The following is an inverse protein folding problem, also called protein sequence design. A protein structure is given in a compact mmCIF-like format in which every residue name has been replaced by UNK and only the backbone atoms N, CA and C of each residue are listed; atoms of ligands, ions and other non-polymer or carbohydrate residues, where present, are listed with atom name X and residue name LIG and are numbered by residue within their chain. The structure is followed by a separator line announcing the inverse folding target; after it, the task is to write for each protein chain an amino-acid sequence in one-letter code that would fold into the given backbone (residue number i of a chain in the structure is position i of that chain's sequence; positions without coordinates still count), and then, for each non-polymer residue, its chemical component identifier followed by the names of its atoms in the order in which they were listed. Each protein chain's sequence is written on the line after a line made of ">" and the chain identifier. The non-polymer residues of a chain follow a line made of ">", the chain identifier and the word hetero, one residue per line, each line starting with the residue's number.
data_IF_657126101706
#
_entry.id   IF_657126101706
#
_cell.length_a   1.000
_cell.length_b   1.000
_cell.length_c   1.000
_cell.angle_alpha   90.00
_cell.angle_beta   90.00
_cell.angle_gamma   90.00
#
_symmetry.space_group_name_H-M   'P 1'
#
loop_
_entity.id
_entity.type
_entity.pdbx_description
1 polymer ?
#
# COMPACT_ATOMS: atom_id res chain seq x y z
N UNK A 1 -1.00 -20.02 -7.91
CA UNK A 1 -1.94 -19.78 -8.94
C UNK A 1 -2.72 -18.84 -8.58
N UNK A 2 -2.97 -17.84 -10.24
CA UNK A 2 -3.65 -16.70 -10.03
C UNK A 2 -4.54 -16.70 -10.72
N UNK A 3 -5.09 -17.80 -11.23
CA UNK A 3 -5.77 -17.72 -12.58
C UNK A 3 -7.52 -17.92 -12.73
N UNK A 4 -8.31 -17.68 -11.68
CA UNK A 4 -9.28 -17.57 -11.31
C UNK A 4 -10.08 -16.13 -10.94
N UNK A 5 -9.73 -15.03 -11.39
CA UNK A 5 -10.04 -13.78 -11.03
C UNK A 5 -10.52 -13.15 -12.22
N UNK A 6 -10.26 -13.11 -13.29
CA UNK A 6 -10.42 -12.22 -14.61
C UNK A 6 -11.53 -13.23 -15.00
N UNK A 7 -12.94 -12.45 -14.57
CA UNK A 7 -14.02 -12.84 -15.53
C UNK A 7 -15.37 -12.18 -14.70
N UNK A 8 -14.74 -10.83 -14.98
CA UNK A 8 -16.33 -9.87 -14.52
C UNK A 8 -16.82 -9.39 -15.87
N UNK A 9 -18.07 -8.55 -15.92
CA UNK A 9 -18.07 -7.90 -17.12
C UNK A 9 -18.29 -6.72 -17.01
N UNK A 10 -18.36 -6.07 -17.90
CA UNK A 10 -18.21 -4.69 -18.08
C UNK A 10 -19.31 -4.51 -17.89
N UNK A 11 -19.16 -3.09 -16.66
CA UNK A 11 -20.43 -2.14 -16.30
C UNK A 11 -20.72 -2.78 -14.79
N UNK A 12 -19.83 -3.43 -13.83
CA UNK A 12 -19.96 -3.97 -12.82
C UNK A 12 -19.12 -2.82 -11.95
N UNK A 13 -19.05 -1.56 -11.47
CA UNK A 13 -17.99 -0.97 -10.63
C UNK A 13 -17.51 -1.40 -9.26
N UNK A 14 -17.30 -2.74 -9.58
CA UNK A 14 -16.52 -2.77 -7.91
C UNK A 14 -15.62 -1.81 -7.30
N UNK A 15 -16.18 -1.71 -6.02
CA UNK A 15 -15.31 -0.14 -5.36
C UNK A 15 -15.56 0.20 -4.34
N UNK A 16 -13.82 -0.42 -3.92
CA UNK A 16 -13.46 -0.73 -2.25
C UNK A 16 -12.88 0.70 -1.83
N UNK A 17 -12.96 1.47 -0.73
CA UNK A 17 -12.09 2.63 -0.27
C UNK A 17 -11.78 2.42 1.41
N UNK A 18 -10.76 2.57 1.67
CA UNK A 18 -10.55 2.32 3.03
C UNK A 18 -11.06 4.08 3.33
N UNK A 19 -11.97 4.38 4.70
CA UNK A 19 -12.27 5.24 4.93
C UNK A 19 -11.38 5.41 6.88
N UNK A 20 -10.89 4.66 7.37
CA UNK A 20 -10.38 5.29 8.31
C UNK A 20 -9.57 3.74 8.16
N UNK A 21 -8.72 3.96 9.49
CA UNK A 21 -7.62 3.19 10.04
C UNK A 21 -6.81 3.22 11.49
N UNK A 22 -7.59 2.01 12.63
CA UNK A 22 -6.75 2.23 14.15
C UNK A 22 -6.20 0.95 14.52
N UNK A 23 -4.92 1.64 14.58
CA UNK A 23 -3.26 0.68 14.88
C UNK A 23 -3.69 0.80 16.76
N UNK A 24 -3.07 -0.18 17.19
CA UNK A 24 -2.55 -0.30 17.99
C UNK A 24 -1.57 -1.34 18.57
N UNK A 25 -0.79 -1.20 19.27
CA UNK A 25 1.11 -1.94 19.32
C UNK A 25 1.22 -2.09 18.43
N UNK A 26 1.07 -1.78 16.99
CA UNK A 26 1.79 -2.64 16.01
C UNK A 26 3.40 -1.71 15.78
N UNK A 27 4.05 -2.25 15.52
CA UNK A 27 5.86 -2.14 15.82
C UNK A 27 5.60 -0.79 16.33
N UNK A 28 6.28 0.54 15.99
CA UNK A 28 6.67 1.79 17.25
C UNK A 28 5.12 2.71 17.25
N UNK A 29 4.18 1.93 16.94
CA UNK A 29 2.85 2.81 17.33
C UNK A 29 2.02 2.31 18.69
N UNK A 30 1.86 3.07 19.55
CA UNK A 30 0.90 2.03 20.52
C UNK A 30 -0.29 2.72 20.32
N UNK A 31 -0.76 3.90 19.69
CA UNK A 31 -1.98 3.76 19.55
C UNK A 31 -2.09 5.11 18.49
N UNK A 32 -3.12 4.93 17.61
CA UNK A 32 -2.95 5.92 16.88
C UNK A 32 -4.03 5.41 15.69
N UNK A 33 -5.20 6.99 14.95
CA UNK A 33 -5.78 6.75 14.06
C UNK A 33 -5.76 7.63 13.13
N UNK A 34 -5.96 6.82 11.69
CA UNK A 34 -6.03 8.10 10.58
C UNK A 34 -7.64 7.69 9.81
N UNK A 35 -8.03 8.87 9.48
CA UNK A 35 -9.11 9.11 9.24
C UNK A 35 -8.83 9.55 7.27
N UNK A 36 -9.52 9.18 6.42
CA UNK A 36 -9.05 9.60 5.05
C UNK A 36 -9.48 10.69 5.13
N UNK A 37 -9.22 12.01 3.89
CA UNK A 37 -10.06 12.88 3.53
C UNK A 37 -11.46 12.39 3.08
N UNK A 38 -11.37 11.40 2.23
CA UNK A 38 -12.91 10.99 1.88
C UNK A 38 -14.07 10.77 2.85
N UNK A 39 -13.29 10.52 4.19
CA UNK A 39 -14.36 10.07 5.40
C UNK A 39 -14.61 11.20 6.20
N UNK A 40 -13.75 12.16 5.68
CA UNK A 40 -14.33 13.54 6.08
C UNK A 40 -15.11 14.25 5.54
N UNK A 41 -15.37 13.77 4.27
CA UNK A 41 -16.49 14.64 3.37
C UNK A 41 -18.34 14.26 3.52
N UNK A 42 -18.91 14.30 3.50
CA UNK A 42 -20.36 14.60 3.39
C UNK A 42 -20.87 13.08 2.76
N UNK A 43 -19.95 12.90 1.66
CA UNK A 43 -20.34 11.64 1.14
C UNK A 43 -19.28 10.78 1.31
N UNK A 44 -19.20 9.59 1.66
CA UNK A 44 -17.94 9.02 2.04
C UNK A 44 -17.98 8.05 0.70
N UNK A 45 -18.85 7.96 -0.54
CA UNK A 45 -18.77 7.33 -1.35
C UNK A 45 -18.43 8.07 -3.09
N UNK A 46 -17.84 9.31 -2.66
CA UNK A 46 -17.33 10.78 -3.74
C UNK A 46 -16.69 9.42 -4.19
N UNK A 47 -16.60 9.82 -5.94
CA UNK A 47 -15.79 9.69 -6.85
C UNK A 47 -14.06 10.34 -7.12
N UNK A 48 -14.22 11.19 -6.52
CA UNK A 48 -13.08 12.46 -5.86
C UNK A 48 -11.89 11.48 -5.50
N UNK A 49 -10.63 11.95 -6.35
CA UNK A 49 -9.55 11.32 -5.80
C UNK A 49 -8.89 11.52 -3.90
N UNK A 50 -8.27 10.66 -3.25
CA UNK A 50 -8.00 10.80 -1.83
C UNK A 50 -6.53 10.63 -1.86
N UNK A 51 -5.92 11.97 -1.43
CA UNK A 51 -4.50 12.32 -1.82
C UNK A 51 -4.43 11.84 -0.21
N UNK A 52 -3.51 11.18 0.52
CA UNK A 52 -2.75 11.50 1.97
C UNK A 52 -1.38 11.14 2.21
N UNK A 53 -0.76 12.17 2.76
CA UNK A 53 0.68 12.36 2.41
C UNK A 53 0.83 12.37 4.04
N UNK A 54 1.36 11.54 4.71
CA UNK A 54 2.25 11.37 6.21
C UNK A 54 3.47 11.69 6.57
N UNK A 55 3.51 12.60 7.43
CA UNK A 55 4.67 13.60 7.64
C UNK A 55 5.58 13.48 9.20
N UNK A 56 6.84 13.70 9.23
CA UNK A 56 6.81 13.88 10.69
C UNK A 56 8.82 13.42 10.86
N UNK A 57 9.49 13.37 11.69
CA UNK A 57 10.77 12.94 12.01
C UNK A 57 11.21 11.40 11.68
N UNK A 58 12.47 11.34 11.43
CA UNK A 58 12.60 9.93 11.28
C UNK A 58 12.53 8.72 11.94
N UNK A 59 11.84 7.55 11.94
CA UNK A 59 11.51 6.45 12.95
C UNK A 59 9.92 7.17 14.08
N UNK A 60 9.44 7.68 13.40
CA UNK A 60 8.18 8.18 14.28
C UNK A 60 6.64 7.32 14.03
N UNK A 61 7.00 6.33 12.65
CA UNK A 61 5.88 5.47 12.46
C UNK A 61 4.99 5.87 11.09
N UNK A 62 5.96 6.79 10.26
CA UNK A 62 5.02 6.96 9.04
C UNK A 62 5.43 5.44 8.05
N UNK A 63 6.54 4.75 8.49
CA UNK A 63 6.45 3.51 7.62
C UNK A 63 5.49 2.35 7.70
N UNK A 64 5.04 2.88 9.60
CA UNK A 64 4.35 1.98 9.85
C UNK A 64 2.77 1.80 10.07
N UNK A 65 2.64 3.12 9.57
CA UNK A 65 1.30 3.24 8.55
C UNK A 65 0.97 2.09 7.26
N UNK A 66 2.46 2.27 6.33
CA UNK A 66 2.47 1.62 4.95
C UNK A 66 2.60 0.00 5.40
N UNK A 67 3.45 -0.30 6.45
CA UNK A 67 3.37 -1.99 6.95
C UNK A 67 2.18 -2.46 7.53
N UNK A 68 0.96 -1.77 8.07
CA UNK A 68 -0.42 -2.09 8.31
C UNK A 68 -0.95 -2.04 7.45
N UNK A 69 -1.10 -1.55 6.26
CA UNK A 69 -1.73 -1.54 4.95
C UNK A 69 -1.23 -2.89 4.32
N UNK A 70 0.12 -3.38 4.05
CA UNK A 70 0.70 -4.07 3.68
C UNK A 70 0.06 -6.03 4.61
N UNK A 71 0.41 -5.80 5.89
CA UNK A 71 -0.41 -6.19 6.45
C UNK A 71 -1.80 -7.07 6.65
N UNK A 72 -2.67 -5.27 6.10
CA UNK A 72 -3.72 -5.57 5.85
C UNK A 72 -4.08 -6.26 4.56
N UNK A 73 -3.70 -6.30 3.48
CA UNK A 73 -3.32 -6.55 2.03
C UNK A 73 -2.90 -8.36 2.55
N UNK A 74 -2.31 -8.55 3.09
CA UNK A 74 -1.79 -10.22 2.92
C UNK A 74 -2.98 -10.78 4.27
N UNK A 75 -3.68 -10.15 5.20
CA UNK A 75 -5.10 -10.39 5.51
C UNK A 75 -6.08 -10.74 4.88
N UNK A 76 -6.43 -9.72 4.02
CA UNK A 76 -7.50 -9.97 2.78
C UNK A 76 -7.62 -10.28 1.70
N UNK A 77 -6.49 -11.00 1.31
CA UNK A 77 -6.01 -11.60 0.33
C UNK A 77 -5.75 -13.48 1.04
N UNK A 78 -5.88 -13.47 2.54
CA UNK A 78 -6.00 -14.86 2.72
C UNK A 78 -4.74 -15.53 2.79
N UNK A 79 -3.65 -14.60 2.15
CA UNK A 79 -2.42 -15.19 2.46
C UNK A 79 -1.50 -15.36 3.63
N UNK A 80 -0.41 -16.04 4.08
CA UNK A 80 0.28 -16.01 5.16
C UNK A 80 0.68 -14.39 5.34
N UNK A 81 1.03 -13.81 6.45
CA UNK A 81 1.81 -13.04 7.00
C UNK A 81 3.02 -12.89 6.39
N UNK A 82 3.65 -12.73 6.05
CA UNK A 82 5.51 -12.36 5.08
C UNK A 82 6.17 -12.28 6.23
N UNK A 83 6.17 -11.39 7.01
CA UNK A 83 6.70 -11.05 7.86
C UNK A 83 6.96 -12.08 9.19
N UNK A 84 7.68 -12.39 10.24
CA UNK A 84 7.35 -12.71 11.31
C UNK A 84 6.59 -11.33 12.23
N UNK A 85 5.67 -12.22 12.93
CA UNK A 85 4.75 -11.88 13.77
C UNK A 85 5.23 -11.13 14.92
N UNK A 86 6.11 -11.36 15.40
CA UNK A 86 7.37 -11.07 16.57
C UNK A 86 7.83 -9.45 16.24
N UNK A 87 7.86 -9.28 14.74
CA UNK A 87 8.50 -7.84 13.88
C UNK A 87 7.39 -6.77 14.27
N UNK A 88 5.77 -7.54 13.81
CA UNK A 88 4.92 -6.70 14.06
C UNK A 88 4.11 -6.10 15.43
N UNK A 89 4.81 -7.15 16.21
CA UNK A 89 4.06 -6.44 17.53
C UNK A 89 4.74 -5.41 18.31
N UNK A 90 4.33 -4.36 19.24
CA UNK A 90 5.05 -3.19 19.87
C UNK A 90 5.86 -4.66 21.11
N UNK A 91 7.60 -3.78 21.18
CA UNK A 91 7.94 -4.49 22.30
C UNK A 91 7.03 -4.21 23.79
N UNK A 92 7.29 -5.29 24.51
CA UNK A 92 6.68 -5.68 25.73
C UNK A 92 5.20 -5.72 25.79
N UNK A 93 4.03 -5.90 24.65
CA UNK A 93 3.00 -6.37 24.52
C UNK A 93 3.02 -7.82 23.82
N UNK A 94 1.72 -8.44 24.07
CA UNK A 94 1.44 -9.81 23.57
C UNK A 94 0.58 -9.39 21.99
N UNK A 95 -0.01 -8.82 22.09
CA UNK A 95 -0.39 -8.23 20.79
C UNK A 95 -0.52 -7.11 19.86
N UNK A 96 -0.96 -6.82 18.66
CA UNK A 96 -1.08 -5.17 18.00
C UNK A 96 -2.50 -5.72 17.18
N UNK A 97 -3.44 -4.57 17.48
CA UNK A 97 -4.42 -4.77 16.36
C UNK A 97 -4.77 -3.76 15.64
N UNK A 98 -4.88 -4.28 14.28
CA UNK A 98 -5.40 -3.12 13.10
C UNK A 98 -7.07 -3.34 12.83
N UNK A 99 -7.76 -2.31 12.80
CA UNK A 99 -8.64 -1.96 12.73
C UNK A 99 -8.96 -0.69 11.28
N UNK A 100 -9.85 -1.47 10.40
CA UNK A 100 -9.90 -0.53 9.16
C UNK A 100 -11.78 -0.10 8.78
N UNK A 101 -12.17 0.68 8.37
CA UNK A 101 -13.18 1.25 7.75
C UNK A 101 -13.38 1.49 6.77
N UNK A 102 -14.27 0.76 5.37
CA UNK A 102 -14.53 0.75 3.95
C UNK A 102 -15.50 0.96 3.33
N UNK A 103 -16.00 2.24 2.15
CA UNK A 103 -16.55 2.31 2.26
C UNK A 103 -17.05 1.18 0.59
N UNK A 104 -17.84 0.13 0.42
CA UNK A 104 -18.17 -0.83 -0.67
C UNK A 104 -19.07 -0.45 -0.87
N UNK A 105 -18.92 -0.70 -2.57
CA UNK A 105 -19.79 -1.20 -3.88
C UNK A 105 -19.52 -2.39 -4.39
N UNK A 106 -20.52 -2.86 -4.27
CA UNK A 106 -20.13 -4.17 -4.79
C UNK A 106 -20.83 -4.66 -5.77
N UNK A 107 -20.67 -5.78 -6.71
CA UNK A 107 -21.09 -6.16 -8.32
C UNK A 107 -22.16 -5.88 -8.58
N UNK A 108 -23.52 -6.05 -7.83
CA UNK A 108 -24.81 -5.32 -7.64
C UNK A 108 -25.00 -4.29 -7.08
N UNK A 109 -24.12 -3.77 -7.09
CA UNK A 109 -24.57 -1.89 -7.14
C UNK A 109 -24.99 -1.76 -5.43
N UNK A 110 -24.65 -2.78 -4.43
CA UNK A 110 -25.38 -2.38 -3.05
C UNK A 110 -24.19 -2.19 -2.21
N UNK A 111 -24.36 -0.94 -1.19
CA UNK A 111 -23.63 -0.44 -0.94
C UNK A 111 -23.45 -0.43 0.45
N UNK A 112 -22.04 -0.41 1.09
CA UNK A 112 -21.79 -1.14 2.74
C UNK A 112 -20.67 -0.22 3.60
N UNK A 113 -20.86 0.15 4.43
CA UNK A 113 -19.86 0.10 5.39
C UNK A 113 -19.49 -0.95 6.19
N UNK A 114 -18.26 -1.42 5.92
CA UNK A 114 -17.60 -2.29 6.55
C UNK A 114 -16.71 -1.78 7.69
N UNK A 115 -16.20 -2.83 9.05
CA UNK A 115 -15.27 -2.73 9.27
C UNK A 115 -14.60 -3.93 9.79
N UNK A 116 -13.09 -4.08 9.17
CA UNK A 116 -12.25 -5.18 9.70
C UNK A 116 -11.48 -5.29 10.59
N UNK A 117 -11.30 -5.89 11.79
CA UNK A 117 -10.61 -5.51 12.69
C UNK A 117 -10.43 -7.20 13.27
N UNK A 118 -8.54 -6.58 13.08
CA UNK A 118 -7.55 -8.20 13.57
C UNK A 118 -7.15 -7.69 14.81
N UNK A 119 -6.76 -8.68 15.52
CA UNK A 119 -5.81 -8.82 16.40
C UNK A 119 -4.73 -10.10 16.48
N UNK A 120 -3.31 -9.63 16.36
CA UNK A 120 -2.32 -10.73 16.05
C UNK A 120 -1.47 -10.66 17.36
N UNK A 121 -1.51 -12.03 17.47
CA UNK A 121 -0.62 -12.34 18.86
C UNK A 121 0.22 -13.30 17.61
N UNK A 122 1.00 -14.11 18.47
CA UNK A 122 2.46 -14.88 18.96
C UNK A 122 1.99 -16.17 17.55
N UNK A 123 1.15 -16.56 18.70
CA UNK A 123 0.53 -18.14 18.06
C UNK A 123 -1.03 -17.95 17.97
N UNK A 124 -1.56 -16.60 17.44
CA UNK A 124 -3.25 -17.10 17.31
C UNK A 124 -3.44 -15.63 16.77
N UNK A 125 -4.82 -15.50 15.76
CA UNK A 125 -4.98 -14.32 15.04
C UNK A 125 -6.39 -14.34 15.41
N UNK A 126 -7.11 -13.40 15.68
CA UNK A 126 -8.67 -13.16 15.50
C UNK A 126 -8.68 -12.10 15.15
N UNK A 127 -10.37 -12.45 14.01
CA UNK A 127 -10.63 -11.30 12.97
C UNK A 127 -12.19 -10.73 13.35
N UNK A 128 -12.44 -9.80 12.72
CA UNK A 128 -13.99 -9.67 12.57
C UNK A 128 -14.44 -8.80 11.32
N UNK A 129 -15.62 -9.14 10.80
CA UNK A 129 -16.01 -8.00 9.93
C UNK A 129 -17.66 -7.58 10.73
N UNK A 130 -17.53 -6.14 10.56
CA UNK A 130 -19.32 -5.73 11.21
C UNK A 130 -19.22 -5.08 9.87
N UNK A 131 -20.48 -4.82 9.77
CA UNK A 131 -21.25 -3.93 8.63
C UNK A 131 -22.55 -3.52 8.37
N UNK A 132 -22.94 -2.40 8.05
CA UNK A 132 -24.24 -1.72 7.68
C UNK A 132 -24.24 -1.95 6.22
N UNK A 133 -25.82 -1.83 5.53
CA UNK A 133 -25.97 -2.20 4.10
C UNK A 133 -26.74 -1.01 3.98
N UNK A 134 -26.90 -0.33 3.16
CA UNK A 134 -27.55 0.85 2.85
C UNK A 134 -29.03 -0.22 1.95
N UNK A 135 -30.25 0.22 2.70
CA UNK A 135 -31.35 -0.64 1.96
C UNK A 135 -32.48 1.19 2.00
N UNK A 136 -33.33 0.61 1.15
CA UNK A 136 -34.26 1.60 0.82
C UNK A 136 -33.65 3.57 1.01
N UNK A 137 -32.61 3.39 0.99
CA UNK A 137 -32.52 4.80 1.20
C UNK A 137 -31.50 4.75 2.67
N UNK A 138 -31.89 4.01 3.52
CA UNK A 138 -31.51 4.14 4.80
C UNK A 138 -30.29 3.23 5.85
N UNK A 139 -29.09 3.34 6.34
CA UNK A 139 -28.34 2.47 6.97
C UNK A 139 -28.79 1.54 7.70
N UNK A 140 -28.56 0.13 7.55
CA UNK A 140 -29.07 -0.93 8.49
C UNK A 140 -28.11 -0.63 9.63
N UNK A 141 -28.24 -0.89 11.29
CA UNK A 141 -27.49 -0.96 12.28
C UNK A 141 -26.36 -2.32 11.65
N UNK A 142 -25.06 -1.01 12.22
CA UNK A 142 -23.80 -1.92 12.20
C UNK A 142 -23.68 -2.94 12.66
N UNK A 143 -23.90 -4.48 12.63
CA UNK A 143 -23.64 -5.76 13.21
C UNK A 143 -22.15 -6.40 12.36
N UNK A 144 -21.81 -7.35 13.19
CA UNK A 144 -20.98 -8.23 13.42
C UNK A 144 -21.46 -9.24 12.16
N UNK A 145 -20.66 -9.80 11.01
CA UNK A 145 -20.96 -10.42 10.24
C UNK A 145 -20.60 -11.73 10.46
N UNK A 146 -19.02 -11.80 10.64
CA UNK A 146 -18.29 -12.80 10.67
C UNK A 146 -16.96 -11.91 12.09
N UNK A 147 -16.82 -13.25 13.07
CA UNK A 147 -16.24 -12.86 14.05
C UNK A 147 -15.40 -14.71 14.05
N UNK A 148 -14.31 -14.75 14.19
CA UNK A 148 -13.23 -15.67 14.70
C UNK A 148 -11.89 -15.95 15.56
N UNK A 149 -12.24 -16.74 16.52
CA UNK A 149 -10.81 -16.33 17.24
C UNK A 149 -10.21 -18.17 16.86
N UNK A 150 -8.86 -17.77 16.42
CA UNK A 150 -8.17 -18.99 16.27
C UNK A 150 -8.05 -19.68 17.46
N UNK A 151 -7.94 -19.44 18.25
CA UNK A 151 -7.99 -20.01 20.02
C UNK A 151 -9.20 -20.71 20.39
N UNK A 152 -10.13 -20.69 20.06
CA UNK A 152 -11.59 -21.15 20.36
C UNK A 152 -11.72 -22.47 19.38
N UNK A 153 -11.58 -23.38 20.13
CA UNK A 153 -11.78 -24.75 19.44
C UNK A 153 -13.64 -25.26 19.46
N UNK A 154 -14.14 -24.10 19.95
CA UNK A 154 -15.47 -24.36 20.25
C UNK A 154 -16.39 -24.00 19.06
N UNK A 155 -16.04 -22.60 19.00
CA UNK A 155 -16.92 -21.65 18.34
C UNK A 155 -16.10 -21.48 16.82
N UNK A 156 -16.87 -21.83 15.82
CA UNK A 156 -15.71 -21.64 14.63
C UNK A 156 -16.16 -19.97 14.23
N UNK A 157 -17.02 -19.57 13.61
CA UNK A 157 -17.54 -18.31 13.60
C UNK A 157 -18.77 -18.13 14.13
N UNK A 158 -18.75 -17.22 14.93
CA UNK A 158 -20.07 -15.86 15.36
C UNK A 158 -20.34 -14.80 14.46
N UNK A 159 -21.29 -14.48 14.48
CA UNK A 159 -22.84 -15.06 15.90
C UNK A 159 -23.54 -15.78 14.72
N UNK A 160 -24.02 -17.00 15.60
CA UNK A 160 -24.68 -18.40 15.01
C UNK A 160 -25.86 -18.09 14.46
N UNK A 161 -26.55 -16.82 14.05
CA UNK A 161 -27.41 -16.46 13.40
C UNK A 161 -26.95 -16.56 11.92
N UNK A 162 -25.79 -15.53 11.54
CA UNK A 162 -24.83 -15.24 10.41
C UNK A 162 -24.34 -16.19 9.93
N UNK A 163 -23.95 -17.30 10.94
CA UNK A 163 -23.30 -18.94 10.55
C UNK A 163 -24.15 -19.02 9.87
N UNK A 164 -25.58 -19.76 10.45
CA UNK A 164 -26.49 -20.30 9.72
C UNK A 164 -27.03 -19.61 8.17
N UNK A 165 -26.94 -18.50 8.28
CA UNK A 165 -27.41 -17.91 6.91
C UNK A 165 -26.36 -17.92 5.75
N UNK A 166 -24.81 -17.96 6.08
CA UNK A 166 -24.08 -17.90 5.14
C UNK A 166 -23.26 -19.66 4.96
N UNK A 167 -23.76 -20.53 6.07
CA UNK A 167 -22.81 -21.74 5.51
C UNK A 167 -24.28 -22.83 5.67
N UNK A 168 -25.30 -22.39 6.18
CA UNK A 168 -26.76 -23.25 6.41
C UNK A 168 -26.31 -24.48 7.39
N UNK A 169 -26.96 -25.51 7.00
CA UNK A 169 -26.88 -26.45 8.59
C UNK A 169 -26.35 -27.99 8.30
N UNK A 170 -25.76 -27.97 6.73
CA UNK A 170 -25.10 -28.97 6.50
C UNK A 170 -24.13 -29.42 7.23
N UNK A 171 -24.19 -30.86 8.32
CA UNK A 171 -23.05 -31.12 8.93
C UNK A 171 -21.50 -31.53 8.26
N UNK A 172 -21.76 -31.28 6.67
CA UNK A 172 -20.49 -32.24 5.75
C UNK A 172 -19.61 -30.78 5.92
N UNK A 173 -20.46 -29.71 5.55
CA UNK A 173 -19.99 -28.34 5.30
C UNK A 173 -19.20 -27.44 6.45
N UNK A 174 -20.02 -27.83 7.55
CA UNK A 174 -19.66 -27.56 9.38
C UNK A 174 -18.52 -28.25 9.70
N UNK A 175 -18.36 -29.65 9.13
CA UNK A 175 -16.80 -30.26 9.09
C UNK A 175 -15.73 -29.73 8.51
N UNK A 176 -16.35 -29.30 7.32
CA UNK A 176 -15.32 -28.55 6.32
C UNK A 176 -14.73 -27.19 7.16
N UNK A 177 -15.61 -26.25 7.50
CA UNK A 177 -15.77 -25.29 8.27
C UNK A 177 -14.87 -25.35 9.43
N UNK A 178 -14.87 -26.32 10.03
CA UNK A 178 -14.18 -26.35 11.08
C UNK A 178 -12.30 -27.00 10.71
N UNK A 179 -12.15 -27.57 9.95
CA UNK A 179 -10.66 -28.04 9.36
C UNK A 179 -10.29 -26.97 9.07
N UNK A 180 -11.08 -26.01 8.34
CA UNK A 180 -10.34 -24.72 7.47
C UNK A 180 -9.49 -23.75 8.64
N UNK A 181 -10.65 -23.88 9.59
CA UNK A 181 -9.99 -22.99 10.81
C UNK A 181 -8.90 -23.59 11.33
N UNK A 182 -8.87 -24.83 11.86
CA UNK A 182 -7.58 -25.54 12.41
C UNK A 182 -6.50 -25.33 11.01
N UNK A 183 -6.34 -25.32 10.02
CA UNK A 183 -5.90 -25.19 8.83
C UNK A 183 -5.08 -23.89 8.97
N UNK A 184 -5.82 -22.54 8.97
CA UNK A 184 -5.43 -21.09 8.81
C UNK A 184 -4.83 -20.73 9.80
N UNK A 185 -5.22 -21.19 11.13
CA UNK A 185 -4.83 -21.12 12.68
C UNK A 185 -3.25 -21.53 12.81
N UNK A 186 -3.01 -23.04 11.98
CA UNK A 186 -1.90 -23.60 11.77
C UNK A 186 -0.98 -22.74 11.25
N UNK A 187 -1.10 -22.07 9.99
CA UNK A 187 -0.73 -21.39 9.18
C UNK A 187 -0.56 -20.28 9.19
N UNK A 188 -1.36 -19.25 10.29
CA UNK A 188 -1.00 -17.72 10.26
C UNK A 188 -1.75 -16.71 9.70
N UNK A 189 -2.90 -17.40 8.77
CA UNK A 189 -3.09 -16.61 8.24
C UNK A 189 -5.23 -16.42 7.96
N UNK A 190 -5.49 -15.30 7.53
CA UNK A 190 -6.88 -15.04 7.72
C UNK A 190 -7.36 -16.53 7.62
N UNK A 191 -8.93 -16.64 8.32
CA UNK A 191 -9.75 -17.92 8.51
C UNK A 191 -10.85 -16.72 7.00
N UNK A 192 -10.95 -15.68 7.76
CA UNK A 192 -12.97 -14.71 6.93
C UNK A 192 -12.21 -14.35 5.57
N UNK A 193 -11.34 -14.59 5.18
CA UNK A 193 -10.33 -14.22 3.85
C UNK A 193 -9.81 -15.42 3.30
N UNK A 194 -9.71 -16.42 3.74
CA UNK A 194 -9.26 -17.76 2.99
C UNK A 194 -9.81 -18.12 1.31
N UNK A 195 -8.96 -18.48 0.99
CA UNK A 195 -9.80 -19.13 -0.52
C UNK A 195 -10.48 -20.08 0.18
N UNK A 196 -10.59 -21.18 0.77
CA UNK A 196 -11.41 -22.17 1.15
C UNK A 196 -12.82 -21.84 1.52
N UNK A 197 -12.71 -20.89 2.83
CA UNK A 197 -13.83 -20.08 3.34
C UNK A 197 -14.49 -19.21 2.08
N UNK A 198 -14.28 -18.71 1.04
CA UNK A 198 -14.78 -18.75 -0.37
C UNK A 198 -15.66 -19.41 -1.12
N UNK A 199 -15.01 -20.90 -1.16
CA UNK A 199 -15.91 -21.75 -1.45
C UNK A 199 -17.06 -22.17 -0.62
N UNK A 200 -16.51 -21.91 0.55
CA UNK A 200 -17.43 -22.79 1.67
C UNK A 200 -18.54 -21.81 1.73
N UNK A 201 -18.39 -20.64 1.29
CA UNK A 201 -19.67 -19.10 1.66
C UNK A 201 -20.27 -19.54 0.03
N UNK A 202 -19.94 -20.06 -0.84
CA UNK A 202 -20.64 -20.54 -2.03
C UNK A 202 -21.56 -21.39 -2.16
N UNK A 203 -20.85 -22.77 -1.31
CA UNK A 203 -21.30 -23.83 -1.02
C UNK A 203 -23.01 -23.70 -0.32
N UNK A 204 -22.74 -22.88 0.51
CA UNK A 204 -24.07 -23.22 2.04
C UNK A 204 -24.81 -22.26 1.48
N UNK A 205 -25.09 -20.76 0.86
CA UNK A 205 -26.13 -20.39 0.73
C UNK A 205 -25.85 -18.98 -0.25
N UNK A 206 -25.03 -19.37 -1.00
CA UNK A 206 -24.14 -18.58 -2.07
C UNK A 206 -25.64 -17.16 -2.93
N UNK A 207 -24.75 -16.10 -3.23
CA UNK A 207 -25.83 -14.98 -3.45
C UNK A 207 -26.30 -14.29 -2.05
N UNK A 208 -25.69 -14.19 -0.69
CA UNK A 208 -26.04 -13.33 -0.03
C UNK A 208 -25.04 -12.01 -0.13
N UNK A 209 -26.37 -10.77 0.34
CA UNK A 209 -25.49 -9.54 0.02
C UNK A 209 -24.03 -9.89 1.51
N UNK A 210 -23.65 -10.09 1.90
CA UNK A 210 -22.72 -10.19 2.59
C UNK A 210 -21.53 -11.60 1.87
N UNK A 211 -22.04 -12.13 1.26
CA UNK A 211 -20.94 -12.82 0.70
C UNK A 211 -20.09 -12.27 -0.62
N UNK A 212 -21.05 -10.80 -1.65
CA UNK A 212 -20.67 -10.38 -2.35
C UNK A 212 -19.72 -8.90 -1.76
N UNK A 213 -19.80 -8.60 -0.11
CA UNK A 213 -19.09 -7.91 0.21
C UNK A 213 -17.66 -8.78 0.39
N UNK A 214 -17.70 -9.53 1.28
CA UNK A 214 -16.63 -10.40 1.36
C UNK A 214 -15.56 -10.49 0.31
N UNK A 215 -16.00 -11.21 -0.91
CA UNK A 215 -15.65 -11.39 -2.33
C UNK A 215 -15.20 -9.84 -3.12
N UNK A 216 -16.23 -8.63 -2.17
CA UNK A 216 -15.84 -7.24 -2.75
C UNK A 216 -14.17 -6.59 -1.77
N UNK A 217 -13.81 -6.99 -0.54
CA UNK A 217 -12.69 -6.50 -0.02
C UNK A 217 -11.65 -7.60 -0.10
N UNK A 218 -12.09 -9.12 -0.55
CA UNK A 218 -11.14 -9.99 -1.32
C UNK A 218 -10.53 -9.45 -2.55
N UNK A 219 -11.27 -8.92 -3.49
CA UNK A 219 -10.75 -8.43 -4.34
C UNK A 219 -10.32 -7.66 -4.46
N UNK A 220 -10.44 -6.92 -3.58
CA UNK A 220 -9.71 -4.95 -3.64
C UNK A 220 -8.10 -5.43 -2.80
N UNK A 221 -8.05 -6.52 -2.07
CA UNK A 221 -6.58 -6.42 -1.23
C UNK A 221 -6.01 -7.42 -2.42
N UNK A 222 -6.32 -8.17 -3.39
CA UNK A 222 -5.84 -8.88 -4.59
C UNK A 222 -5.93 -8.28 -5.68
N UNK A 223 -6.51 -6.98 -6.03
CA UNK A 223 -6.43 -6.58 -7.48
C UNK A 223 -6.33 -4.86 -7.32
N UNK A 224 -6.25 -4.28 -5.98
CA UNK A 224 -6.56 -2.72 -6.25
C UNK A 224 -6.13 -2.36 -4.90
N UNK A 225 -5.53 -2.99 -4.31
CA UNK A 225 -4.73 -2.61 -2.98
C UNK A 225 -3.25 -2.93 -3.51
N UNK A 226 -2.61 -1.74 -3.87
CA UNK A 226 -1.04 -1.56 -3.69
C UNK A 226 -0.09 -1.04 -2.81
N UNK A 227 0.46 -1.68 -2.55
CA UNK A 227 1.74 -1.39 -1.78
C UNK A 227 3.18 -1.48 -1.85
N UNK A 228 3.61 -0.18 -1.56
CA UNK A 228 5.19 -0.27 -2.56
C UNK A 228 5.52 0.33 -1.18
N UNK A 229 6.63 -0.37 -0.58
CA UNK A 229 7.50 -0.53 0.79
C UNK A 229 9.13 0.35 0.40
N UNK A 230 9.98 0.83 0.97
CA UNK A 230 11.26 1.41 0.69
C UNK A 230 12.17 0.23 0.44
N UNK A 231 11.96 -0.83 1.77
CA UNK A 231 12.87 -1.91 1.96
C UNK A 231 12.32 -2.91 0.20
N UNK A 232 11.34 -2.82 -0.23
CA UNK A 232 11.32 -4.16 -1.33
C UNK A 232 11.24 -2.88 -2.58
N UNK A 233 11.16 -1.74 -2.32
CA UNK A 233 11.38 -0.66 -4.01
C UNK A 233 12.63 -0.35 -4.01
N UNK A 234 14.23 -0.33 -2.99
CA UNK A 234 15.16 -0.33 -3.25
C UNK A 234 15.14 -2.08 -4.15
N UNK A 235 15.71 -1.17 -5.40
CA UNK A 235 16.37 -2.49 -6.05
C UNK A 235 16.82 -3.37 -5.31
N UNK A 236 16.65 -4.85 -5.78
CA UNK A 236 16.92 -5.77 -4.66
C UNK A 236 18.73 -5.87 -4.25
N UNK A 237 19.00 -6.00 -3.83
CA UNK A 237 20.30 -5.99 -3.03
C UNK A 237 21.39 -5.94 -3.92
N UNK A 238 21.61 -6.19 -5.20
CA UNK A 238 22.12 -5.79 -6.65
C UNK A 238 21.99 -5.32 -7.97
N UNK A 239 20.47 -4.12 -7.42
CA UNK A 239 20.22 -3.49 -8.48
C UNK A 239 20.03 -3.82 -9.62
N UNK A 240 20.26 -5.13 -10.08
CA UNK A 240 20.10 -5.92 -11.73
C UNK A 240 18.58 -5.64 -12.39
N UNK A 241 17.70 -5.22 -11.76
CA UNK A 241 16.14 -5.38 -12.17
C UNK A 241 15.57 -4.10 -11.90
N UNK A 242 14.79 -3.53 -12.76
CA UNK A 242 13.57 -2.97 -12.47
C UNK A 242 12.46 -3.06 -12.40
N UNK A 243 12.06 -3.59 -11.40
CA UNK A 243 10.42 -4.01 -10.62
C UNK A 243 9.07 -2.73 -10.96
N UNK A 244 8.44 -3.14 -12.20
CA UNK A 244 7.38 -2.48 -12.65
C UNK A 244 6.14 -3.17 -12.55
N UNK A 245 4.81 -2.69 -11.57
CA UNK A 245 3.73 -3.71 -11.30
C UNK A 245 2.98 -3.01 -12.12
N UNK A 246 1.90 -4.13 -13.16
CA UNK A 246 1.01 -3.22 -13.97
C UNK A 246 -0.26 -3.75 -13.77
N UNK A 247 -1.20 -3.13 -14.00
CA UNK A 247 -2.27 -3.48 -14.19
C UNK A 247 -3.23 -3.46 -15.54
N UNK A 248 -3.67 -4.31 -16.19
CA UNK A 248 -4.44 -3.76 -16.85
C UNK A 248 -5.87 -5.27 -16.99
N UNK A 249 -6.51 -4.58 -17.63
CA UNK A 249 -8.09 -5.07 -17.43
C UNK A 249 -7.71 -6.56 -18.06
N UNK A 250 -6.59 -7.18 -18.57
CA UNK A 250 -6.88 -8.75 -18.33
C UNK A 250 -5.92 -9.48 -17.43
N UNK A 251 -5.21 -9.08 -16.80
CA UNK A 251 -3.80 -9.00 -16.03
C UNK A 251 -3.53 -8.04 -15.11
N UNK A 252 -3.14 -8.74 -14.26
CA UNK A 252 -2.25 -7.92 -12.47
C UNK A 252 -0.70 -8.76 -12.33
N UNK A 253 0.39 -8.13 -12.54
CA UNK A 253 1.36 -9.03 -12.29
C UNK A 253 2.43 -7.98 -11.80
N UNK A 254 3.96 -8.23 -12.17
CA UNK A 254 4.87 -7.64 -11.86
C UNK A 254 5.79 -7.98 -13.31
N UNK A 255 6.49 -6.99 -13.76
CA UNK A 255 7.64 -7.23 -14.67
C UNK A 255 8.96 -7.09 -13.97
N UNK A 256 9.58 -7.97 -14.63
CA UNK A 256 11.51 -7.36 -14.12
C UNK A 256 12.12 -6.63 -15.01
N UNK A 257 11.89 -6.05 -15.32
CA UNK A 257 12.87 -5.04 -16.62
C UNK A 257 14.26 -5.35 -16.20
N UNK A 258 14.92 -5.79 -17.08
CA UNK A 258 16.40 -5.53 -17.20
C UNK A 258 17.02 -4.29 -17.55
N UNK A 259 17.74 -3.99 -16.13
CA UNK A 259 18.28 -2.64 -15.90
C UNK A 259 20.10 -2.67 -15.96
N UNK A 260 20.68 -3.55 -15.23
CA UNK A 260 22.03 -3.55 -15.19
C UNK A 260 22.88 -3.99 -16.34
N UNK A 261 22.16 -5.05 -16.86
CA UNK A 261 22.68 -6.34 -18.26
C UNK A 261 21.55 -6.50 -18.88
N UNK A 262 21.67 -6.69 -20.16
CA UNK A 262 20.75 -7.30 -21.07
C UNK A 262 20.24 -8.92 -20.21
N UNK A 263 19.16 -9.20 -20.31
CA UNK A 263 18.36 -10.40 -19.96
C UNK A 263 17.21 -11.20 -21.30
N UNK A 264 17.52 -12.80 -20.95
CA UNK A 264 16.75 -13.02 -22.02
C UNK A 264 15.08 -13.45 -21.20
N UNK A 265 13.99 -12.70 -21.72
CA UNK A 265 12.58 -12.81 -21.58
C UNK A 265 11.85 -13.38 -22.40
N UNK A 266 10.93 -14.42 -21.55
CA UNK A 266 9.76 -15.21 -22.55
C UNK A 266 9.46 -14.18 -23.86
N UNK A 267 9.26 -14.74 -25.21
CA UNK A 267 8.26 -13.50 -26.14
C UNK A 267 7.12 -13.30 -25.61
N UNK A 268 6.37 -13.70 -24.94
CA UNK A 268 4.95 -13.24 -24.31
C UNK A 268 5.50 -12.39 -22.79
N UNK A 269 6.48 -12.20 -22.42
CA UNK A 269 6.83 -11.39 -21.32
C UNK A 269 7.53 -9.78 -22.18
N UNK A 270 8.06 -10.21 -23.11
CA UNK A 270 8.48 -9.36 -23.97
C UNK A 270 7.39 -8.51 -24.40
N UNK A 271 6.31 -9.24 -25.26
CA UNK A 271 5.39 -8.25 -25.84
C UNK A 271 4.36 -7.46 -24.91
N UNK A 272 3.77 -8.04 -23.65
CA UNK A 272 3.55 -7.26 -22.70
C UNK A 272 4.23 -6.25 -21.78
N UNK A 273 5.67 -6.38 -21.77
CA UNK A 273 6.41 -5.37 -21.17
C UNK A 273 6.70 -4.08 -22.30
N UNK A 274 6.56 -4.28 -23.14
CA UNK A 274 6.10 -3.52 -24.56
C UNK A 274 5.16 -2.37 -24.40
N UNK A 275 4.11 -3.16 -24.27
CA UNK A 275 2.65 -2.54 -23.98
C UNK A 275 3.02 -1.68 -22.50
N UNK A 276 3.24 -2.12 -21.61
CA UNK A 276 3.27 -1.71 -20.18
C UNK A 276 4.05 -0.96 -20.34
N UNK A 277 5.33 -0.25 -20.97
CA UNK A 277 6.85 0.62 -21.20
C UNK A 277 5.38 1.94 -21.94
N UNK A 278 4.79 1.28 -23.06
CA UNK A 278 4.37 2.33 -24.37
C UNK A 278 3.32 3.19 -23.02
N UNK A 279 2.29 2.78 -22.60
CA UNK A 279 1.71 3.21 -21.39
C UNK A 279 2.52 4.26 -20.36
N UNK A 280 3.32 3.92 -19.90
CA UNK A 280 4.65 4.85 -19.37
C UNK A 280 4.64 5.94 -20.01
N UNK A 281 5.04 5.93 -21.65
CA UNK A 281 5.93 6.38 -22.01
C UNK A 281 4.95 7.64 -22.51
N UNK A 282 3.52 7.65 -22.55
CA UNK A 282 2.57 8.29 -22.66
C UNK A 282 2.36 9.60 -21.50
N UNK A 283 3.18 9.39 -20.58
CA UNK A 283 3.30 9.97 -19.21
C UNK A 283 4.32 10.47 -18.94
N UNK A 284 5.23 9.69 -19.19
CA UNK A 284 6.49 9.89 -18.61
C UNK A 284 7.17 11.19 -19.74
N UNK A 285 6.85 11.68 -20.23
CA UNK A 285 7.01 12.37 -21.27
C UNK A 285 7.04 13.71 -21.48
N UNK A 286 5.82 13.87 -20.39
CA UNK A 286 4.86 15.02 -20.01
C UNK A 286 5.69 15.05 -18.65
N UNK A 287 6.17 13.94 -17.92
CA UNK A 287 6.71 14.32 -16.45
C UNK A 287 7.78 14.56 -16.92
N UNK A 288 9.26 14.36 -17.38
CA UNK A 288 10.25 14.22 -18.14
C UNK A 288 10.39 14.79 -19.44
N UNK A 289 10.70 16.19 -19.74
CA UNK A 289 10.86 16.44 -21.18
C UNK A 289 11.65 15.69 -22.05
N UNK A 290 11.37 14.68 -22.86
CA UNK A 290 12.41 13.67 -23.47
C UNK A 290 12.80 13.04 -23.54
N UNK A 291 11.66 12.26 -22.14
CA UNK A 291 12.83 11.21 -21.88
C UNK A 291 11.84 10.02 -22.02
N UNK A 292 12.17 8.78 -23.11
CA UNK A 292 11.02 8.20 -23.59
C UNK A 292 11.93 6.81 -23.50
N UNK A 293 11.81 5.63 -22.85
CA UNK A 293 12.26 4.20 -22.50
C UNK A 293 11.70 3.26 -23.42
N UNK A 294 13.03 1.91 -23.72
CA UNK A 294 12.26 1.27 -24.58
C UNK A 294 13.24 -0.15 -24.36
N UNK A 295 12.78 -1.23 -24.83
CA UNK A 295 13.14 -2.49 -24.58
C UNK A 295 14.12 -2.44 -26.02
N UNK A 296 15.64 -3.03 -25.71
CA UNK A 296 16.16 -2.96 -26.80
C UNK A 296 16.25 -4.43 -27.31
N UNK A 297 15.96 -4.61 -28.66
CA UNK A 297 16.01 -6.19 -29.14
C UNK A 297 17.61 -6.21 -29.47
N UNK A 298 18.35 -7.31 -28.39
CA UNK A 298 19.75 -7.69 -28.45
C UNK A 298 19.95 -8.57 -29.38
N UNK A 299 18.64 -9.71 -29.44
CA UNK A 299 18.80 -10.85 -30.02
C UNK A 299 17.77 -12.39 -29.40
N UNK A 300 18.23 -13.32 -30.26
CA UNK A 300 16.53 -14.05 -29.83
C UNK A 300 17.51 -15.43 -29.48
N UNK A 301 17.66 -15.63 -28.25
CA UNK A 301 17.86 -16.84 -27.66
C UNK A 301 16.98 -17.80 -26.82
N UNK A 302 16.96 -19.53 -26.74
CA UNK A 302 16.82 -20.28 -26.28
C UNK A 302 16.58 -20.23 -24.58
N UNK A 303 15.37 -19.72 -24.01
CA UNK A 303 15.04 -19.91 -22.25
C UNK A 303 15.34 -21.24 -21.76
N UNK A 304 15.76 -21.31 -20.48
CA UNK A 304 16.10 -22.34 -19.61
C UNK A 304 15.07 -23.19 -19.97
N UNK A 305 14.22 -23.17 -20.16
CA UNK A 305 12.88 -24.18 -20.24
C UNK A 305 12.76 -24.57 -22.00
N UNK A 306 13.91 -24.14 -23.29
CA UNK A 306 13.61 -24.49 -24.59
C UNK A 306 12.99 -23.53 -25.50
N UNK A 307 12.15 -22.82 -24.70
CA UNK A 307 11.50 -22.01 -24.70
C UNK A 307 12.05 -20.52 -25.66
N UNK A 308 11.91 -19.81 -26.90
CA UNK A 308 12.00 -18.84 -27.70
C UNK A 308 11.97 -17.69 -27.02
N UNK A 309 13.17 -16.98 -26.38
CA UNK A 309 13.22 -15.64 -25.66
C UNK A 309 13.96 -15.04 -26.16
N UNK A 310 13.73 -13.57 -25.87
CA UNK A 310 14.07 -12.24 -26.44
C UNK A 310 14.91 -11.71 -25.62
N UNK A 311 16.37 -11.30 -26.32
CA UNK A 311 17.15 -11.01 -25.64
C UNK A 311 17.19 -9.45 -25.25
N UNK A 312 16.71 -8.63 -24.46
CA UNK A 312 17.02 -7.30 -24.50
C UNK A 312 17.42 -6.62 -22.87
N UNK A 313 17.66 -5.35 -22.90
CA UNK A 313 17.96 -4.63 -22.17
C UNK A 313 17.15 -2.88 -22.24
N UNK A 314 16.75 -2.99 -21.02
CA UNK A 314 16.31 -1.61 -20.79
C UNK A 314 16.97 -0.56 -20.58
N UNK A 315 16.36 0.59 -21.71
CA UNK A 315 17.24 1.58 -22.52
C UNK A 315 16.47 2.77 -22.84
N UNK A 316 16.78 3.89 -22.21
CA UNK A 316 16.31 5.34 -22.69
C UNK A 316 16.59 5.41 -24.23
N UNK A 317 16.06 6.33 -24.93
CA UNK A 317 15.82 6.60 -26.14
C UNK A 317 15.67 8.04 -26.00
N UNK A 318 17.29 8.64 -26.96
CA UNK A 318 16.53 9.99 -27.28
C UNK A 318 17.03 10.12 -28.81
N UNK A 319 16.79 11.48 -29.40
CA UNK A 319 17.55 12.15 -30.46
C UNK A 319 18.37 12.44 -30.17
N UNK A 320 19.71 12.39 -30.90
CA UNK A 320 20.81 13.48 -31.10
C UNK A 320 20.64 14.41 -31.68
N UNK A 321 21.48 15.32 -30.82
CA UNK A 321 21.11 17.33 -31.25
C UNK A 321 21.80 17.27 -32.99
N UNK A 322 20.83 18.11 -33.33
CA UNK A 322 21.38 18.11 -34.66
C UNK A 322 21.07 16.90 -36.00
N UNK A 323 20.75 15.72 -35.44
CA UNK A 323 20.39 14.78 -36.44
C UNK A 323 18.99 13.96 -36.24
N UNK A 324 18.89 12.87 -36.87
CA UNK A 324 17.64 12.54 -36.87
C UNK A 324 17.88 11.41 -35.95
N UNK A 325 18.77 11.06 -35.95
CA UNK A 325 19.21 9.68 -35.37
C UNK A 325 18.72 9.07 -33.40
N UNK A 326 18.12 7.87 -33.75
CA UNK A 326 17.71 8.00 -32.08
C UNK A 326 19.32 6.67 -31.20
N UNK A 327 19.52 7.62 -30.37
CA UNK A 327 20.55 7.17 -29.58
C UNK A 327 19.63 6.32 -28.39
N UNK A 328 20.77 5.08 -27.78
CA UNK A 328 19.85 4.51 -27.11
C UNK A 328 21.04 4.43 -25.97
N UNK A 329 20.82 4.63 -24.87
CA UNK A 329 21.58 4.55 -23.74
C UNK A 329 21.51 3.73 -22.26
N UNK A 330 21.96 2.77 -22.23
CA UNK A 330 21.25 1.68 -20.84
C UNK A 330 21.10 2.93 -19.74
N UNK A 331 19.20 2.31 -19.01
CA UNK A 331 18.55 2.87 -18.25
C UNK A 331 19.24 2.96 -17.09
N UNK A 332 20.60 1.91 -16.67
CA UNK A 332 21.43 1.50 -15.24
C UNK A 332 21.57 3.31 -15.20
N UNK A 333 22.30 4.36 -16.36
CA UNK A 333 23.08 5.48 -15.72
C UNK A 333 22.12 6.53 -15.85
N UNK A 334 20.70 6.35 -15.55
CA UNK A 334 19.70 7.03 -15.30
C UNK A 334 19.72 7.22 -13.82
N UNK A 335 19.09 8.78 -13.00
CA UNK A 335 19.18 9.22 -11.52
C UNK A 335 18.28 7.77 -10.72
N UNK A 336 18.34 7.60 -9.76
CA UNK A 336 18.22 6.84 -9.12
C UNK A 336 16.10 7.20 -9.11
N UNK A 337 16.38 8.55 -9.07
CA UNK A 337 14.90 9.35 -9.54
C UNK A 337 13.88 9.13 -10.13
N UNK A 338 14.45 9.17 -11.72
CA UNK A 338 13.81 8.32 -12.62
C UNK A 338 13.38 6.87 -12.80
N UNK A 339 14.30 6.04 -12.09
CA UNK A 339 14.13 4.82 -12.24
C UNK A 339 13.00 4.74 -11.00
N UNK A 340 13.24 5.15 -10.36
CA UNK A 340 11.65 5.10 -9.25
C UNK A 340 10.57 5.80 -9.97
N UNK A 341 10.17 6.98 -10.41
CA UNK A 341 9.24 7.19 -11.12
C UNK A 341 8.72 6.28 -11.99
N UNK A 342 9.94 5.56 -12.74
CA UNK A 342 9.34 4.59 -14.12
C UNK A 342 9.04 3.20 -12.99
N UNK A 343 9.41 2.74 -11.94
CA UNK A 343 9.18 1.60 -11.36
C UNK A 343 7.67 2.11 -10.48
N UNK A 344 6.75 3.26 -10.19
CA UNK A 344 5.73 3.93 -10.05
C UNK A 344 4.63 4.42 -11.02
N UNK A 345 5.19 4.60 -12.09
CA UNK A 345 3.99 5.37 -13.20
C UNK A 345 2.97 5.05 -13.54
N UNK A 346 3.17 3.66 -13.97
CA UNK A 346 1.86 2.85 -14.24
C UNK A 346 0.91 2.68 -13.32
N UNK A 347 1.51 2.35 -11.57
CA UNK A 347 0.29 2.26 -11.00
C UNK A 347 -0.40 3.65 -10.73
N UNK A 348 0.90 4.82 -10.57
CA UNK A 348 0.38 6.44 -11.06
C UNK A 348 -0.96 6.16 -11.14
N UNK A 349 -0.76 5.82 -12.38
CA UNK A 349 -2.06 6.61 -13.98
C UNK A 349 -2.70 5.10 -13.72
N UNK A 350 -2.78 4.00 -13.10
CA UNK A 350 -3.67 3.41 -12.55
C UNK A 350 -5.13 3.99 -11.98
N UNK A 351 -4.39 4.56 -10.73
CA UNK A 351 -5.21 4.82 -9.70
C UNK A 351 -5.14 6.42 -9.82
N UNK A 352 -4.67 7.53 -10.89
CA UNK A 352 -5.70 8.45 -11.23
C UNK A 352 -6.65 7.74 -11.99
N UNK A 353 -6.60 7.26 -12.82
CA UNK A 353 -7.74 6.75 -13.70
C UNK A 353 -8.85 5.88 -12.91
N UNK A 354 -8.44 5.23 -11.55
CA UNK A 354 -9.59 3.92 -11.43
C UNK A 354 -10.24 4.63 -9.98
N UNK A 355 -11.41 4.77 -9.69
CA UNK A 355 -11.74 5.35 -8.10
C UNK A 355 -12.05 4.04 -7.15
N UNK A 356 -11.69 2.79 -7.33
CA UNK A 356 -11.55 1.66 -6.65
C UNK A 356 -9.96 1.34 -6.46
N UNK A 357 -9.00 1.72 -6.76
CA UNK A 357 -7.36 1.96 -6.95
C UNK A 357 -7.20 2.48 -5.30
N UNK A 358 -6.33 1.95 -4.31
CA UNK A 358 -5.44 2.07 -3.52
C UNK A 358 -4.35 1.98 -3.54
N UNK A 359 -3.13 2.68 -4.06
CA UNK A 359 -1.64 3.14 -4.29
C UNK A 359 -1.08 3.69 -2.69
N UNK A 360 -0.58 2.89 -1.78
CA UNK A 360 0.15 3.15 -0.93
C UNK A 360 1.94 3.24 -1.19
N UNK A 361 2.83 4.66 -1.02
CA UNK A 361 3.92 4.40 -1.42
C UNK A 361 4.61 4.76 -0.11
N UNK A 362 5.77 4.13 0.33
CA UNK A 362 6.74 4.68 1.66
C UNK A 362 7.94 5.34 0.63
N UNK A 363 8.40 6.39 1.68
CA UNK A 363 9.28 7.77 0.99
C UNK A 363 9.29 7.86 -0.35
N UNK A 364 8.21 8.06 -0.95
CA UNK A 364 7.85 8.52 -2.29
C UNK A 364 9.04 9.12 -2.54
N UNK A 365 8.90 10.49 -2.23
CA UNK A 365 10.26 11.40 -2.31
C UNK A 365 11.30 11.16 -2.57
N UNK A 366 12.18 10.07 -1.70
CA UNK A 366 13.14 9.17 -2.26
C UNK A 366 13.78 9.94 -3.87
N UNK A 367 15.18 10.81 -4.01
CA UNK A 367 15.63 10.88 -5.42
C UNK A 367 14.52 11.48 -6.02
N UNK A 368 13.35 11.78 -5.98
CA UNK A 368 12.94 12.57 -6.88
C UNK A 368 12.65 14.34 -6.91
N UNK A 369 12.78 15.02 -7.62
CA UNK A 369 12.79 16.19 -7.37
C UNK A 369 11.87 17.06 -7.14
N UNK A 370 12.28 18.08 -5.92
CA UNK A 370 10.34 18.13 -5.18
C UNK A 370 9.74 19.25 -6.01
N UNK A 371 9.95 20.07 -6.56
CA UNK A 371 9.11 20.61 -7.75
C UNK A 371 8.01 19.62 -8.67
N UNK A 372 8.44 18.73 -9.12
CA UNK A 372 7.80 17.66 -9.98
C UNK A 372 7.04 16.76 -9.04
N UNK A 373 7.49 16.26 -7.64
CA UNK A 373 6.65 15.46 -6.76
C UNK A 373 5.32 16.13 -6.51
N UNK A 374 5.53 18.00 -6.25
CA UNK A 374 4.62 18.35 -6.12
C UNK A 374 3.52 18.76 -7.01
N UNK A 375 3.67 18.79 -8.05
CA UNK A 375 3.14 19.02 -8.97
C UNK A 375 2.02 17.69 -9.32
N UNK A 376 2.78 16.79 -9.33
CA UNK A 376 2.38 15.44 -9.43
C UNK A 376 1.08 14.90 -8.41
N UNK A 377 1.43 15.36 -7.40
CA UNK A 377 0.25 15.27 -6.34
C UNK A 377 -0.58 16.44 -6.14
N UNK A 378 -0.39 17.33 -6.71
CA UNK A 378 -1.61 18.66 -6.59
C UNK A 378 -2.22 17.74 -7.62
N UNK A 379 -1.63 17.64 -9.43
CA UNK A 379 -2.80 17.03 -10.41
C UNK A 379 -3.31 15.45 -9.59
N UNK A 380 -2.87 14.92 -8.93
CA UNK A 380 -3.61 13.66 -8.47
C UNK A 380 -4.51 14.28 -7.57
N UNK A 381 -4.55 15.26 -7.10
CA UNK A 381 -5.75 15.60 -5.88
C UNK A 381 -6.93 16.39 -6.75
N UNK A 382 -6.44 16.76 -7.62
CA UNK A 382 -7.20 17.81 -8.32
C UNK A 382 -7.98 17.31 -8.90
N UNK A 383 -7.97 15.96 -10.01
CA UNK A 383 -8.24 15.28 -11.17
C UNK A 383 -7.99 13.90 -10.76
N UNK A 384 -7.70 13.17 -9.91
CA UNK A 384 -7.54 11.51 -9.84
C UNK A 384 -9.21 11.23 -9.74
N UNK A 385 -8.64 9.51 -9.32
CA UNK A 385 -10.06 9.11 -9.17
C UNK A 385 -9.72 8.03 -7.78
N UNK A 386 -9.21 7.87 -7.53
CA UNK A 386 -8.14 6.54 -6.88
C UNK A 386 -7.58 7.07 -5.42
N UNK A 387 -6.79 6.52 -4.24
CA UNK A 387 -6.75 7.34 -3.20
C UNK A 387 -4.99 6.81 -3.49
N UNK A 388 -4.42 7.35 -3.31
CA UNK A 388 -2.69 7.47 -3.04
C UNK A 388 -2.40 8.37 -1.66
N UNK A 389 -1.92 7.11 -0.95
CA UNK A 389 -1.24 7.30 -0.09
C UNK A 389 0.35 7.32 0.05
N UNK A 390 0.79 8.23 0.68
CA UNK A 390 2.33 8.18 0.83
C UNK A 390 3.03 8.94 1.94
N UNK A 391 4.02 8.12 2.28
CA UNK A 391 5.03 8.70 3.13
C UNK A 391 6.11 9.41 2.66
N UNK A 392 6.88 10.80 3.01
CA UNK A 392 7.63 11.92 2.92
C UNK A 392 8.19 12.46 3.73
N UNK A 393 9.66 13.06 3.18
CA UNK A 393 9.96 14.19 4.28
C UNK A 393 10.18 15.30 3.39
N UNK A 394 9.67 15.38 2.47
CA UNK A 394 10.03 16.14 1.44
C UNK A 394 8.29 17.63 1.70
N UNK A 395 9.03 19.02 2.15
CA UNK A 395 7.85 19.64 2.59
C UNK A 395 7.46 20.33 1.28
N UNK A 396 7.82 20.58 0.21
CA UNK A 396 6.73 21.06 -0.88
C UNK A 396 5.20 20.16 -0.83
N UNK A 397 5.22 19.50 -0.85
CA UNK A 397 3.43 18.94 -1.03
C UNK A 397 3.16 19.73 0.21
N UNK A 398 3.37 19.70 1.08
CA UNK A 398 2.75 20.21 2.33
C UNK A 398 2.27 21.94 1.46
N UNK A 399 2.78 22.36 0.80
CA UNK A 399 2.39 23.72 0.47
C UNK A 399 1.14 23.53 -1.03
N UNK A 400 1.05 22.51 -1.36
CA UNK A 400 0.59 22.30 -2.61
C UNK A 400 -1.03 21.63 -2.48
N UNK A 401 -0.78 20.85 -1.27
CA UNK A 401 -2.20 19.76 -0.96
C UNK A 401 -2.81 20.62 0.10
N UNK A 402 -4.25 20.29 -0.08
CA UNK A 402 -5.17 20.83 1.21
C UNK A 402 -4.41 19.90 2.34
N UNK A 403 -5.03 20.74 3.69
CA UNK A 403 -4.54 20.44 4.85
C UNK A 403 -5.04 18.97 5.35
N UNK A 404 -6.44 18.92 4.73
CA UNK A 404 -7.05 17.48 4.98
C UNK A 404 -6.32 16.61 4.58
N UNK A 405 -5.57 16.42 3.51
CA UNK A 405 -4.89 15.41 2.93
C UNK A 405 -3.61 15.23 3.44
N UNK A 406 -3.10 15.58 4.71
CA UNK A 406 -2.03 15.70 5.32
C UNK A 406 -2.16 15.35 6.60
N UNK A 407 -1.35 13.96 7.40
CA UNK A 407 -1.41 13.91 8.60
C UNK A 407 0.40 13.73 9.16
N UNK A 408 0.37 14.44 10.36
CA UNK A 408 1.58 14.47 11.17
C UNK A 408 1.87 13.16 11.81
N UNK A 409 3.06 12.48 12.12
CA UNK A 409 3.54 11.83 13.07
C UNK A 409 4.09 12.31 14.13
N UNK A 410 3.56 12.25 15.49
CA UNK A 410 3.59 12.89 16.54
C UNK A 410 4.82 12.24 17.64
N UNK A 411 5.80 12.66 18.59
CA UNK A 411 6.62 12.50 19.37
C UNK A 411 5.74 10.86 20.62
N UNK A 412 4.47 11.47 20.39
CA UNK A 412 4.14 10.58 22.03
C UNK A 412 3.15 9.06 21.24
N UNK A 413 3.82 8.26 21.70
CA UNK A 413 3.39 6.95 20.90
C UNK A 413 2.06 6.67 21.09
N UNK A 414 0.91 7.08 22.20
CA UNK A 414 -0.40 7.35 22.43
C UNK A 414 -1.24 7.62 21.52
N UNK A 415 -0.99 8.45 20.81
CA UNK A 415 -1.84 9.51 19.58
C UNK A 415 -0.66 9.49 18.91
N UNK A 416 -0.18 8.89 17.96
CA UNK A 416 0.97 8.61 16.67
C UNK A 416 0.28 9.76 15.85
N UNK A 417 -0.90 9.95 15.48
CA UNK A 417 -1.22 10.03 13.89
C UNK A 417 -2.04 11.65 14.43
N UNK A 418 -1.85 12.70 14.01
CA UNK A 418 -2.67 14.13 14.40
C UNK A 418 -2.41 14.79 12.85
N UNK A 419 -4.15 15.71 12.50
CA UNK A 419 -3.89 16.25 11.68
C UNK A 419 -3.66 17.83 12.37
N UNK A 420 -3.29 19.11 11.74
CA UNK A 420 -3.34 20.24 12.15
C UNK A 420 -4.97 20.59 12.00
N UNK A 421 -5.14 21.53 13.33
CA UNK A 421 -6.54 21.79 13.89
C UNK A 421 -6.37 23.38 13.22
N UNK A 422 -7.22 24.05 12.90
CA UNK A 422 -7.87 25.12 12.14
C UNK A 422 -6.57 26.24 11.98
N UNK A 423 -6.54 25.44 10.33
CA UNK A 423 -5.68 26.00 9.70
C UNK A 423 -6.75 26.96 8.57
N UNK A 424 -6.09 28.05 8.55
CA UNK A 424 -6.90 28.88 8.01
C UNK A 424 -6.30 28.99 6.22
N UNK A 425 -7.39 28.74 4.89
CA UNK A 425 -6.99 28.64 4.18
C UNK A 425 -5.46 29.55 3.54
N UNK A 426 -5.08 30.93 3.94
CA UNK A 426 -4.02 31.62 3.60
C UNK A 426 -2.83 31.22 4.72
N UNK A 427 -2.94 29.73 5.28
CA UNK A 427 -1.92 29.79 6.03
C UNK A 427 -0.85 28.62 5.03
N UNK A 428 0.07 29.18 5.18
CA UNK A 428 1.41 27.60 4.19
C UNK A 428 1.60 27.01 5.29
N UNK A 429 1.47 24.91 5.23
CA UNK A 429 1.47 24.70 6.36
C UNK A 429 3.00 24.01 6.56
N UNK A 430 3.88 24.09 5.77
CA UNK A 430 5.31 24.25 5.57
C UNK A 430 5.63 25.34 6.75
N UNK A 431 5.57 26.46 6.02
CA UNK A 431 5.83 27.39 7.71
C UNK A 431 5.27 27.10 9.55
N UNK A 432 3.95 26.67 9.37
CA UNK A 432 3.57 25.89 10.67
C UNK A 432 4.34 25.30 10.97
N UNK A 433 4.54 23.69 10.55
CA UNK A 433 5.16 22.74 10.44
C UNK A 433 6.55 23.11 11.23
N UNK A 434 7.44 23.98 10.19
CA UNK A 434 9.20 24.45 10.95
C UNK A 434 8.67 25.11 12.33
N UNK A 435 7.76 25.87 12.34
CA UNK A 435 7.45 26.82 13.69
C UNK A 435 7.12 25.71 14.90
N UNK A 436 6.40 24.41 14.36
CA UNK A 436 5.89 23.46 15.62
C UNK A 436 7.12 22.99 15.93
N UNK A 437 7.95 22.74 14.73
CA UNK A 437 9.13 22.07 15.48
C UNK A 437 10.55 23.09 15.83
N UNK A 438 10.55 23.94 15.78
CA UNK A 438 11.48 24.99 15.84
C UNK A 438 11.19 25.46 17.07
N UNK A 439 9.93 25.79 17.66
CA UNK A 439 9.72 26.58 18.97
C UNK A 439 8.74 25.93 19.45
N UNK A 440 8.32 24.46 19.34
CA UNK A 440 7.36 23.83 20.15
C UNK A 440 5.64 23.78 19.45
N UNK A 441 5.14 23.20 19.74
CA UNK A 441 3.87 22.88 19.28
C UNK A 441 2.83 23.64 20.68
N UNK A 442 1.84 24.37 20.86
CA UNK A 442 0.56 24.47 21.73
C UNK A 442 -0.04 22.94 21.67
N UNK A 443 0.27 22.08 21.08
CA UNK A 443 -0.62 20.75 21.60
C UNK A 443 0.27 19.70 21.08
N UNK A 444 0.27 18.77 20.35
CA UNK A 444 0.99 17.40 20.25
C UNK A 444 2.51 17.72 19.82
N UNK A 445 3.42 17.23 20.48
CA UNK A 445 4.69 17.44 20.10
C UNK A 445 5.44 16.97 18.58
N UNK A 446 5.50 17.44 17.80
CA UNK A 446 5.53 16.79 16.35
C UNK A 446 6.85 16.52 15.99
N UNK A 447 7.70 17.08 16.91
CA UNK A 447 9.14 16.59 16.52
C UNK A 447 10.10 16.87 17.64
N UNK A 448 11.39 15.83 18.19
CA UNK A 448 12.01 15.84 19.66
C UNK A 448 13.00 16.86 18.93
N UNK A 449 13.97 17.83 19.61
CA UNK A 449 14.43 18.37 19.31
C UNK A 449 15.72 18.08 18.97
N UNK A 450 16.53 18.14 18.58
CA UNK A 450 17.98 17.90 17.59
C UNK A 450 18.96 19.04 18.27
N UNK A 451 19.77 18.66 19.23
CA UNK A 451 20.76 19.41 19.83
C UNK A 451 22.19 19.14 19.09
N UNK A 452 22.64 20.80 18.36
CA UNK A 452 23.80 20.56 17.24
C UNK A 452 24.39 20.75 18.20
N UNK A 453 24.69 20.71 19.30
CA UNK A 453 25.84 21.16 20.22
C UNK A 453 26.52 19.85 20.69
N UNK A 454 25.22 18.77 21.29
CA UNK A 454 25.45 17.16 21.59
C UNK A 454 25.61 16.64 20.26
N UNK A 455 25.47 17.08 19.07
CA UNK A 455 25.74 16.20 18.09
C UNK A 455 27.09 16.82 17.46
N UNK A 456 27.50 17.99 17.52
CA UNK A 456 28.93 18.20 17.31
C UNK A 456 30.15 17.57 18.37
N UNK A 457 30.01 18.14 19.65
CA UNK A 457 29.94 17.21 21.13
C UNK A 457 30.49 15.75 20.65
N UNK A 458 29.67 14.92 20.19
CA UNK A 458 29.55 13.64 20.10
C UNK A 458 30.69 13.35 19.00
N UNK A 459 30.38 13.70 17.74
CA UNK A 459 31.18 13.59 16.48
C UNK A 459 32.71 14.02 17.21
N UNK A 460 33.33 15.19 17.79
CA UNK A 460 34.08 15.21 18.23
C UNK A 460 35.08 13.86 19.35
N UNK A 461 33.84 13.83 20.37
CA UNK A 461 34.65 13.01 20.94
C UNK A 461 35.30 11.05 20.27
N UNK A 462 34.89 11.13 19.38
CA UNK A 462 35.28 9.58 18.49
C UNK A 462 36.50 10.36 17.79
N UNK A 463 35.95 11.64 17.25
CA UNK A 463 37.75 12.09 16.35
C UNK A 463 38.89 12.27 17.34
N UNK A 464 38.61 12.27 18.40
CA UNK A 464 40.17 12.16 19.29
C UNK A 464 41.30 10.92 18.87
N UNK A 465 42.48 10.61 17.94
CA UNK A 465 42.93 9.75 17.75
C UNK A 465 43.33 9.28 19.49
N UNK A 466 43.45 7.98 19.49
CA UNK A 466 44.40 7.28 20.74
C UNK A 466 45.37 7.62 20.52
N UNK A 467 46.14 8.52 20.69
CA UNK A 467 47.51 9.58 21.45
C UNK A 467 48.18 8.29 22.23
N UNK A 468 48.94 7.75 22.22
CA UNK A 468 50.10 7.92 23.60
C UNK A 468 49.71 7.46 25.04
N UNK A 469 49.23 6.15 25.19
CA UNK A 469 49.62 5.80 26.36
C UNK A 469 50.64 5.18 26.67
N UNK A 470 51.22 6.40 27.13
CA UNK A 470 53.17 6.18 27.27
C UNK A 470 52.82 5.07 28.60
N UNK A 471 53.33 3.83 28.11
CA UNK A 471 53.33 2.85 29.38
C UNK A 471 54.96 3.53 29.68
N UNK A 472 54.70 4.13 31.17
CA UNK A 472 55.61 4.82 31.94
C UNK A 472 56.69 3.17 32.44
N UNK A 473 57.31 2.76 32.42
CA UNK A 473 58.10 2.08 33.13
C UNK A 473 58.28 2.08 34.81
#
# INVERSE_FOLDING_TARGET
>A
MIELLVGQKEGSTLRVRIQSAAIKHFRNVATGEIRFPCNLASDTFTMKSDVLGIYGQNGSGKTTFIDALEVLKCLLSGVPIKEHLENCISKGHDAAELSFEFSIEDDQDHKFRAVYSAQMGLDYLNESVKASVLQAGEWTRMNAILESRSADTKAVITPDTKKRELFGKDSQLLDELRITKLLCAKEHRSLLFSDEILVLLQKGSGNTVWYHMLAALRHFAGASLFVINSRGAGLNAMGAELPVIYRTDRSLGQLKLPLEQPAVIPAIEFSLARQVIGTINVVLHEIIPGMEIALAQLGNEFTEKGELGVRVQLVRTAVKAGSNDVMQLPLKYESEGIKKIISILHLFICTYNSPGITLAIDELDSGIYEYLLGELLQIMQKSGLGQLIFTSHNLRPLEMLNSSSIIFTTTNPENRYVRVSNVKPSNNLRLRYFRDITLGSDGEELYQETNSIEIAHAMRKIGIPSMDRVEGA
#
